data_IF_471774703409
#
_entry.id   IF_471774703409
#
_cell.length_a   1.000
_cell.length_b   1.000
_cell.length_c   1.000
_cell.angle_alpha   90.00
_cell.angle_beta   90.00
_cell.angle_gamma   90.00
#
_symmetry.space_group_name_H-M   'P 1'
#
loop_
_entity.id
_entity.type
_entity.pdbx_description
1 polymer ?
#
# COMPACT_ATOMS: atom_id res chain seq x y z
N UNK A 1 22.64 -52.07 21.65
CA UNK A 1 21.55 -52.23 20.81
C UNK A 1 20.79 -51.40 20.39
N UNK A 2 21.00 -51.28 18.86
CA UNK A 2 20.18 -50.33 18.17
C UNK A 2 18.48 -50.97 18.18
N UNK A 3 17.73 -49.43 18.91
CA UNK A 3 16.44 -50.23 18.87
C UNK A 3 15.97 -49.96 17.47
N UNK A 4 15.69 -51.48 16.90
CA UNK A 4 14.55 -51.25 15.48
C UNK A 4 13.95 -50.76 16.22
N UNK A 5 12.62 -50.03 15.37
CA UNK A 5 11.62 -49.39 15.81
C UNK A 5 10.81 -49.95 15.09
N UNK A 6 9.31 -50.51 15.53
CA UNK A 6 8.20 -51.42 15.24
C UNK A 6 7.96 -50.98 13.96
N UNK A 7 7.99 -49.46 13.99
CA UNK A 7 7.32 -48.27 12.83
C UNK A 7 8.66 -47.44 11.67
N UNK A 8 7.83 -47.14 11.11
CA UNK A 8 8.26 -46.31 10.37
C UNK A 8 8.81 -44.34 11.32
N UNK A 9 9.84 -44.11 11.35
CA UNK A 9 10.06 -43.27 12.01
C UNK A 9 10.32 -41.45 11.26
N UNK A 10 9.93 -40.34 11.55
CA UNK A 10 10.10 -39.39 10.36
C UNK A 10 9.43 -38.21 11.06
N UNK A 11 9.46 -37.38 9.81
CA UNK A 11 8.43 -35.72 10.21
C UNK A 11 8.44 -35.27 9.15
N UNK A 12 6.79 -34.89 9.56
CA UNK A 12 6.26 -34.06 8.32
C UNK A 12 6.74 -32.39 8.26
N UNK A 13 7.35 -31.90 6.95
CA UNK A 13 7.23 -30.81 6.77
C UNK A 13 6.17 -29.58 6.24
N UNK A 14 5.86 -28.73 6.43
CA UNK A 14 5.31 -27.55 5.14
C UNK A 14 6.67 -26.32 4.61
N UNK A 15 6.08 -25.84 3.40
CA UNK A 15 6.96 -25.08 2.91
C UNK A 15 6.08 -24.60 1.55
N UNK A 16 5.95 -23.13 1.62
CA UNK A 16 5.33 -22.39 0.64
C UNK A 16 6.44 -22.06 -0.47
N UNK A 17 5.73 -22.18 -1.71
CA UNK A 17 6.72 -21.69 -2.77
C UNK A 17 6.69 -20.24 -3.25
N UNK A 18 7.40 -19.13 -2.51
CA UNK A 18 7.06 -17.83 -3.08
C UNK A 18 8.31 -17.35 -4.47
N UNK A 19 8.30 -16.61 -5.06
CA UNK A 19 9.37 -16.59 -6.00
C UNK A 19 10.35 -17.01 -6.44
N UNK A 20 9.97 -18.63 -6.57
CA UNK A 20 11.36 -19.46 -6.32
C UNK A 20 11.91 -19.61 -5.25
N UNK A 21 11.93 -19.14 -4.08
CA UNK A 21 12.20 -19.58 -2.59
C UNK A 21 11.55 -20.12 -1.97
N UNK A 22 12.04 -21.72 -0.94
CA UNK A 22 11.12 -22.40 -0.26
C UNK A 22 10.85 -21.48 0.82
N UNK A 23 10.38 -20.97 1.75
CA UNK A 23 10.05 -20.04 2.38
C UNK A 23 9.60 -21.15 3.79
N UNK A 24 10.31 -21.36 5.01
CA UNK A 24 9.68 -22.53 5.93
C UNK A 24 8.93 -21.84 6.79
N UNK A 25 7.58 -21.60 7.03
CA UNK A 25 6.77 -21.06 7.74
C UNK A 25 6.46 -22.35 8.62
N UNK A 26 5.69 -22.11 9.94
CA UNK A 26 5.50 -22.72 10.56
C UNK A 26 4.06 -23.36 10.23
N UNK A 27 3.58 -23.60 10.49
CA UNK A 27 1.52 -24.09 10.52
C UNK A 27 1.34 -23.50 9.70
N UNK A 28 1.25 -22.34 9.24
CA UNK A 28 0.87 -21.29 8.41
C UNK A 28 1.03 -21.30 7.18
N UNK A 29 0.13 -20.89 5.79
CA UNK A 29 0.58 -20.80 4.45
C UNK A 29 -0.54 -20.03 4.21
N UNK A 30 0.25 -19.14 2.91
CA UNK A 30 -1.21 -18.25 2.33
C UNK A 30 -2.25 -19.08 1.23
N UNK A 31 -3.47 -19.04 1.13
CA UNK A 31 -3.78 -19.10 0.13
C UNK A 31 -3.58 -18.50 -1.59
N UNK A 32 -3.66 -19.50 -2.15
CA UNK A 32 -3.18 -19.20 -3.79
C UNK A 32 -1.65 -19.52 -3.92
N UNK A 33 -0.71 -19.79 -3.17
CA UNK A 33 0.70 -19.91 -3.40
C UNK A 33 0.56 -21.65 -2.92
N UNK A 34 1.72 -22.15 -4.31
CA UNK A 34 1.90 -23.31 -4.47
C UNK A 34 2.99 -23.75 -2.74
N UNK A 35 1.73 -25.07 -2.10
CA UNK A 35 2.13 -25.98 -0.45
C UNK A 35 2.53 -26.53 -0.91
N UNK A 36 4.15 -27.16 -0.71
CA UNK A 36 4.84 -28.15 -0.48
C UNK A 36 4.81 -28.74 0.86
N UNK A 37 4.11 -30.05 0.81
CA UNK A 37 4.22 -31.18 1.78
C UNK A 37 5.28 -32.31 2.14
N UNK A 38 5.98 -32.34 2.81
CA UNK A 38 6.92 -33.32 2.35
C UNK A 38 7.67 -33.86 3.73
N UNK A 39 7.38 -35.33 3.48
CA UNK A 39 8.23 -36.44 4.72
C UNK A 39 9.65 -36.72 5.12
N UNK A 40 10.13 -35.99 5.81
CA UNK A 40 11.63 -36.55 5.84
C UNK A 40 11.59 -37.79 6.74
N UNK A 41 12.03 -39.05 6.35
CA UNK A 41 12.18 -40.60 6.87
C UNK A 41 13.36 -40.04 8.08
N UNK A 42 13.59 -40.76 9.16
CA UNK A 42 14.26 -40.63 10.54
C UNK A 42 15.19 -41.78 10.36
N UNK A 43 15.83 -41.94 9.30
CA UNK A 43 16.82 -43.91 9.56
C UNK A 43 18.44 -43.26 9.81
N UNK A 44 19.18 -43.26 10.76
CA UNK A 44 20.55 -43.29 11.24
C UNK A 44 21.64 -44.48 10.83
N UNK A 45 20.17 -45.45 10.74
CA UNK A 45 21.21 -46.52 10.59
C UNK A 45 20.90 -47.08 9.07
N UNK A 46 20.66 -46.63 8.21
CA UNK A 46 20.08 -47.30 7.23
C UNK A 46 19.04 -48.37 6.93
N UNK A 47 18.75 -48.83 8.04
CA UNK A 47 17.79 -49.96 7.94
C UNK A 47 16.77 -49.84 7.11
N UNK A 48 16.24 -49.07 6.01
CA UNK A 48 15.44 -48.77 4.95
C UNK A 48 15.96 -48.11 3.76
N UNK A 49 17.13 -49.03 3.54
CA UNK A 49 18.22 -48.46 2.49
C UNK A 49 17.61 -49.38 1.34
N UNK A 50 16.91 -50.65 1.56
CA UNK A 50 16.20 -51.75 1.15
C UNK A 50 14.96 -51.65 0.04
N UNK A 51 14.13 -50.56 1.15
CA UNK A 51 12.84 -50.80 1.31
C UNK A 51 12.18 -49.88 0.30
N UNK A 52 11.27 -50.43 -0.36
CA UNK A 52 10.17 -49.51 -1.04
C UNK A 52 9.47 -48.65 -0.52
N UNK A 53 8.90 -47.39 -0.88
CA UNK A 53 8.10 -46.82 -0.11
C UNK A 53 6.91 -45.71 -1.00
N UNK A 54 5.80 -46.03 -0.09
CA UNK A 54 4.46 -45.85 -0.40
C UNK A 54 3.80 -44.68 0.61
N UNK A 55 3.61 -43.22 0.28
CA UNK A 55 2.84 -42.55 1.01
C UNK A 55 1.24 -42.41 0.48
N UNK A 56 0.81 -42.28 1.34
CA UNK A 56 -0.86 -42.60 1.07
C UNK A 56 -1.26 -41.13 2.19
N UNK A 57 -1.05 -39.94 1.33
CA UNK A 57 -1.53 -38.76 1.94
C UNK A 57 -3.34 -38.58 1.96
N UNK A 58 -3.74 -37.86 2.93
CA UNK A 58 -5.54 -37.54 3.00
C UNK A 58 -4.99 -36.43 3.70
N UNK A 59 -5.80 -35.11 2.99
CA UNK A 59 -5.84 -33.70 3.13
C UNK A 59 -6.94 -33.59 3.99
N UNK A 60 -7.61 -34.00 4.20
CA UNK A 60 -8.87 -33.71 5.49
C UNK A 60 -9.86 -33.45 4.69
N UNK A 61 -10.54 -33.31 3.31
CA UNK A 61 -11.51 -32.96 2.56
C UNK A 61 -11.90 -34.09 1.87
N UNK A 62 -11.58 -35.15 2.22
CA UNK A 62 -11.83 -36.69 1.40
C UNK A 62 -11.37 -37.38 0.65
N UNK A 63 -10.49 -36.70 0.04
CA UNK A 63 -9.61 -37.20 -1.58
C UNK A 63 -8.34 -37.65 -0.69
N UNK A 64 -7.82 -38.60 -1.27
CA UNK A 64 -6.81 -38.99 -1.29
C UNK A 64 -5.89 -39.20 -2.22
N UNK A 65 -4.28 -38.99 -1.50
CA UNK A 65 -3.23 -39.35 -3.07
C UNK A 65 -2.15 -40.21 -2.45
N UNK A 66 -1.82 -40.85 -3.24
CA UNK A 66 -0.71 -42.18 -3.17
C UNK A 66 0.27 -41.51 -4.32
N UNK A 67 1.55 -41.68 -3.53
CA UNK A 67 2.67 -41.02 -4.06
C UNK A 67 3.97 -42.44 -3.92
N UNK A 68 5.02 -42.45 -4.90
CA UNK A 68 6.10 -42.64 -4.66
C UNK A 68 7.04 -42.03 -4.26
N UNK A 69 7.15 -40.32 -4.39
CA UNK A 69 7.87 -39.76 -3.55
C UNK A 69 7.23 -39.29 -2.16
N UNK A 70 8.48 -38.43 -1.80
CA UNK A 70 7.84 -38.22 0.11
C UNK A 70 7.19 -36.91 0.47
N UNK A 71 6.68 -36.31 -1.26
CA UNK A 71 5.96 -35.00 -0.80
C UNK A 71 5.09 -34.85 -2.44
N UNK A 72 4.17 -33.75 -1.97
CA UNK A 72 3.39 -33.54 -2.95
C UNK A 72 3.31 -31.80 -2.59
N UNK A 73 2.35 -31.50 -3.84
CA UNK A 73 2.23 -30.11 -4.11
C UNK A 73 0.49 -30.04 -3.98
N UNK A 74 0.49 -28.89 -3.28
CA UNK A 74 -1.21 -28.56 -2.92
C UNK A 74 -1.05 -26.90 -3.38
N UNK A 75 -2.26 -26.91 -4.06
CA UNK A 75 -3.25 -25.24 -4.24
C UNK A 75 -4.46 -25.35 -3.53
N UNK A 76 -4.69 -24.57 -2.14
CA UNK A 76 -6.26 -24.92 -1.44
C UNK A 76 -6.53 -23.35 -1.69
N UNK A 77 -7.80 -23.56 -2.46
CA UNK A 77 -8.45 -22.16 -2.87
C UNK A 77 -9.16 -21.61 -1.62
N UNK A 78 -9.55 -22.80 -0.14
CA UNK A 78 -10.20 -22.17 0.65
C UNK A 78 -9.92 -22.07 1.84
N UNK A 79 -10.07 -21.30 2.75
CA UNK A 79 -9.08 -21.00 3.99
C UNK A 79 -9.78 -21.96 5.52
N UNK A 80 -8.95 -21.72 6.16
CA UNK A 80 -9.07 -23.03 7.66
C UNK A 80 -8.10 -23.60 7.91
N UNK A 81 -8.34 -24.10 9.39
CA UNK A 81 -7.83 -25.38 9.50
C UNK A 81 -7.50 -26.73 9.07
N UNK A 82 -6.62 -26.89 8.17
CA UNK A 82 -7.29 -28.53 7.88
C UNK A 82 -5.77 -29.45 8.25
N UNK A 83 -6.08 -30.94 8.81
CA UNK A 83 -5.27 -31.64 9.10
C UNK A 83 -4.76 -32.89 7.97
N UNK A 84 -3.50 -33.27 7.63
CA UNK A 84 -3.19 -33.80 6.74
C UNK A 84 -2.55 -34.65 7.28
N UNK A 85 -3.34 -35.82 7.19
CA UNK A 85 -2.75 -37.29 7.48
C UNK A 85 -1.85 -38.66 6.18
N UNK A 86 -0.82 -38.57 6.74
CA UNK A 86 -0.15 -39.24 5.82
C UNK A 86 0.66 -40.63 6.55
N UNK A 87 -0.06 -41.75 5.65
CA UNK A 87 0.26 -43.31 6.03
C UNK A 87 1.58 -43.59 4.85
N UNK A 88 2.35 -43.95 5.80
CA UNK A 88 3.88 -44.51 5.03
C UNK A 88 3.97 -45.94 5.08
N UNK A 89 4.49 -46.70 3.81
CA UNK A 89 4.39 -48.02 3.93
C UNK A 89 5.81 -48.11 3.41
N UNK A 90 6.60 -48.84 4.18
CA UNK A 90 8.30 -49.31 3.74
C UNK A 90 8.00 -50.73 3.27
N UNK A 91 8.19 -51.51 2.30
CA UNK A 91 7.89 -52.45 1.82
C UNK A 91 9.73 -52.97 1.38
N UNK A 92 9.86 -54.12 2.12
CA UNK A 92 11.42 -54.92 1.27
C UNK A 92 11.27 -56.21 1.21
N UNK A 93 12.18 -57.27 1.05
CA UNK A 93 12.47 -58.73 0.80
C UNK A 93 12.96 -58.73 1.60
N UNK A 94 13.35 -59.78 2.61
CA UNK A 94 14.57 -60.37 3.70
C UNK A 94 14.13 -61.70 3.37
N UNK A 95 15.70 -62.31 3.74
CA UNK A 95 15.47 -63.58 3.20
C UNK A 95 15.14 -64.75 4.53
N UNK A 96 14.04 -65.68 4.84
CA UNK A 96 13.35 -65.99 5.58
C UNK A 96 14.44 -67.17 6.34
N UNK A 97 14.04 -67.21 7.81
CA UNK A 97 15.04 -68.16 8.58
C UNK A 97 14.50 -70.28 8.21
N UNK A 98 13.15 -70.12 7.33
CA UNK A 98 13.75 -71.26 7.17
C UNK A 98 13.34 -71.71 5.76
N UNK A 99 14.06 -72.42 5.10
CA UNK A 99 14.02 -72.37 3.69
C UNK A 99 14.05 -71.32 2.38
N UNK A 100 15.00 -71.46 1.65
CA UNK A 100 15.19 -69.91 0.41
C UNK A 100 13.88 -69.09 0.10
N UNK A 101 13.09 -69.22 0.77
CA UNK A 101 11.60 -68.60 0.80
C UNK A 101 12.27 -66.56 0.93
N UNK A 102 11.79 -66.24 0.06
CA UNK A 102 12.57 -64.43 0.19
C UNK A 102 10.81 -63.99 0.80
N UNK A 103 10.80 -63.58 2.29
CA UNK A 103 9.65 -62.99 2.48
C UNK A 103 9.54 -61.55 2.50
N UNK A 104 8.36 -61.25 2.48
CA UNK A 104 8.25 -59.82 2.28
C UNK A 104 7.79 -59.19 3.58
N UNK A 105 8.71 -58.16 4.15
CA UNK A 105 8.50 -57.85 5.13
C UNK A 105 7.59 -56.03 4.95
N UNK A 106 6.91 -55.75 6.10
CA UNK A 106 6.50 -53.91 6.12
C UNK A 106 6.17 -53.71 7.13
N UNK A 107 6.48 -52.44 6.95
CA UNK A 107 6.77 -51.51 8.68
C UNK A 107 5.61 -50.22 7.84
N UNK A 108 4.61 -49.74 8.69
CA UNK A 108 4.22 -48.32 8.61
C UNK A 108 4.45 -47.55 9.37
N UNK A 109 3.81 -46.43 9.02
CA UNK A 109 4.16 -45.12 9.91
C UNK A 109 2.73 -44.29 9.45
N UNK A 110 2.48 -43.24 10.65
CA UNK A 110 1.40 -42.83 10.76
C UNK A 110 1.62 -41.52 11.28
N UNK A 111 1.18 -40.40 10.49
CA UNK A 111 1.54 -39.05 10.89
C UNK A 111 0.42 -37.97 10.58
N UNK A 112 0.45 -36.91 11.05
CA UNK A 112 -0.19 -35.77 11.06
C UNK A 112 0.44 -34.60 11.03
N UNK A 113 0.02 -33.68 10.68
CA UNK A 113 0.21 -32.27 10.45
C UNK A 113 -1.13 -31.47 10.42
N UNK A 114 -0.81 -29.87 10.91
CA UNK A 114 -2.17 -29.19 10.88
C UNK A 114 -1.62 -28.28 9.99
N UNK A 115 -2.42 -27.48 9.34
CA UNK A 115 -1.90 -26.64 8.44
C UNK A 115 -2.89 -25.40 8.00
N UNK A 116 -2.58 -24.07 9.11
CA UNK A 116 -3.38 -23.06 8.89
C UNK A 116 -3.36 -22.39 7.46
N UNK A 117 -4.73 -22.24 6.54
CA UNK A 117 -4.98 -21.32 5.39
C UNK A 117 -5.30 -19.99 5.82
N UNK A 118 -4.39 -19.19 5.76
CA UNK A 118 -4.71 -17.70 5.79
C UNK A 118 -4.71 -16.99 4.51
N UNK A 119 -6.10 -16.17 4.70
CA UNK A 119 -6.33 -15.37 3.33
C UNK A 119 -5.09 -14.47 3.93
N UNK A 120 -4.49 -13.84 2.48
CA UNK A 120 -3.06 -12.64 2.59
C UNK A 120 -4.22 -11.44 2.63
N UNK A 121 -3.46 -10.67 3.44
CA UNK A 121 -3.64 -8.96 3.92
C UNK A 121 -3.68 -8.81 2.46
N UNK A 122 -4.94 -8.14 1.58
CA UNK A 122 -5.05 -7.90 0.22
C UNK A 122 -4.90 -6.27 -0.22
N UNK A 123 -5.11 -5.73 1.20
CA UNK A 123 -5.41 -4.15 1.24
C UNK A 123 -5.96 -3.43 2.49
N UNK A 124 -5.45 -2.40 2.67
CA UNK A 124 -5.66 -1.46 4.06
C UNK A 124 -6.11 -0.36 3.33
N UNK A 125 -7.42 0.11 3.68
CA UNK A 125 -8.29 1.17 3.47
C UNK A 125 -8.18 2.45 4.85
N UNK A 126 -7.44 3.26 4.60
CA UNK A 126 -8.10 4.56 5.78
C UNK A 126 -9.16 5.24 5.19
N UNK A 127 -9.66 5.25 6.18
CA UNK A 127 -11.51 6.06 5.97
C UNK A 127 -11.19 7.24 7.40
N UNK A 128 -11.21 8.12 6.76
CA UNK A 128 -11.51 9.67 7.57
C UNK A 128 -10.94 10.92 6.90
N UNK A 129 -10.94 12.07 7.81
CA UNK A 129 -10.90 13.47 6.98
C UNK A 129 -9.47 13.59 6.79
N UNK A 130 -8.56 14.43 5.71
CA UNK A 130 -7.43 14.52 5.49
C UNK A 130 -6.51 15.50 6.27
N UNK A 131 -7.60 16.67 7.00
CA UNK A 131 -7.38 17.67 7.23
C UNK A 131 -8.13 17.95 8.93
N UNK A 132 -7.23 18.38 9.80
CA UNK A 132 -8.02 18.58 11.02
C UNK A 132 -7.20 19.97 11.64
N UNK A 133 -7.48 20.51 12.32
CA UNK A 133 -7.34 21.72 13.34
C UNK A 133 -6.46 21.56 14.72
N UNK A 134 -5.39 22.30 15.02
CA UNK A 134 -4.74 21.99 16.18
C UNK A 134 -5.50 21.77 17.50
N UNK A 135 -5.60 20.93 18.62
CA UNK A 135 -5.87 20.39 19.56
C UNK A 135 -7.55 19.64 19.27
N UNK A 136 -7.46 19.74 18.35
CA UNK A 136 -9.05 18.99 17.68
C UNK A 136 -8.85 17.60 16.91
N UNK A 137 -9.51 16.66 17.85
CA UNK A 137 -9.56 15.27 17.92
C UNK A 137 -10.09 14.63 16.37
N UNK A 138 -8.91 14.00 15.75
CA UNK A 138 -9.01 13.40 14.39
C UNK A 138 -9.15 12.06 15.07
N UNK A 139 -10.13 11.63 14.02
CA UNK A 139 -11.06 10.02 13.93
C UNK A 139 -10.84 9.18 12.29
N UNK A 140 -9.96 8.32 12.88
CA UNK A 140 -9.98 7.95 11.38
C UNK A 140 -10.26 6.36 11.69
N UNK A 141 -10.54 5.65 10.84
CA UNK A 141 -11.18 4.26 10.75
C UNK A 141 -10.11 3.58 9.51
N UNK A 142 -9.53 1.99 10.15
CA UNK A 142 -8.39 1.39 9.43
C UNK A 142 -9.44 0.18 8.85
N UNK A 143 -9.76 0.19 7.57
CA UNK A 143 -10.23 -1.14 7.05
C UNK A 143 -9.61 -2.31 6.45
N UNK A 144 -9.66 -3.47 6.92
CA UNK A 144 -7.91 -4.25 6.40
C UNK A 144 -9.06 -5.45 5.58
N UNK A 145 -8.64 -5.74 4.29
CA UNK A 145 -9.08 -7.31 4.01
C UNK A 145 -7.89 -7.88 4.47
N UNK A 146 -7.81 -8.77 5.20
CA UNK A 146 -7.29 -9.85 5.48
C UNK A 146 -7.83 -10.74 6.57
N UNK A 147 -6.89 -11.94 6.78
CA UNK A 147 -7.58 -12.90 7.81
C UNK A 147 -6.91 -12.10 9.17
N UNK A 148 -7.67 -12.32 10.11
CA UNK A 148 -7.05 -12.61 11.51
C UNK A 148 -7.16 -13.69 12.30
N UNK A 149 -5.87 -13.35 13.29
CA UNK A 149 -5.62 -11.93 14.03
C UNK A 149 -4.16 -11.88 13.14
N UNK A 150 -4.44 -10.87 12.78
CA UNK A 150 -3.55 -9.05 12.09
C UNK A 150 -2.89 -8.50 13.07
N UNK A 151 -1.74 -8.21 13.23
CA UNK A 151 -0.74 -7.47 13.44
C UNK A 151 -0.64 -6.03 12.83
N UNK A 152 -1.32 -4.81 13.59
CA UNK A 152 -1.02 -3.70 13.21
C UNK A 152 -0.40 -2.59 13.74
N UNK A 153 0.41 -2.24 13.12
CA UNK A 153 1.16 -1.13 13.73
C UNK A 153 0.86 0.19 12.67
N UNK A 154 1.32 1.11 14.38
CA UNK A 154 0.88 2.17 13.17
C UNK A 154 1.69 3.40 13.83
N UNK A 155 2.27 4.68 13.53
CA UNK A 155 3.05 5.85 13.87
C UNK A 155 2.68 7.11 13.16
N UNK A 156 2.44 8.14 13.97
CA UNK A 156 2.23 9.51 13.15
C UNK A 156 3.47 10.25 13.47
N UNK A 157 4.02 10.93 12.03
CA UNK A 157 5.29 12.02 12.29
C UNK A 157 5.60 12.85 11.45
N UNK A 158 6.16 13.67 11.34
CA UNK A 158 6.23 14.84 10.11
C UNK A 158 6.48 14.13 8.30
N UNK A 159 7.04 12.97 8.40
CA UNK A 159 7.59 12.33 7.19
C UNK A 159 6.73 10.98 6.92
N UNK A 160 6.63 10.34 5.73
CA UNK A 160 6.23 9.02 5.82
C UNK A 160 7.40 8.28 5.81
N UNK A 161 7.04 7.19 6.62
CA UNK A 161 8.74 6.13 6.87
C UNK A 161 8.33 4.63 6.88
N UNK A 162 9.29 3.91 6.11
CA UNK A 162 8.43 2.23 6.36
C UNK A 162 8.84 2.01 7.65
N UNK A 163 7.49 1.07 8.24
CA UNK A 163 8.19 0.74 9.85
C UNK A 163 8.52 -0.54 10.26
N UNK A 164 9.65 -0.32 10.45
CA UNK A 164 10.63 -2.10 10.43
C UNK A 164 10.94 -1.77 12.12
N UNK A 165 10.28 -2.96 12.67
CA UNK A 165 10.76 -3.18 14.23
C UNK A 165 9.74 -1.98 15.09
N UNK A 166 9.90 -2.21 16.57
CA UNK A 166 9.20 -1.73 17.84
C UNK A 166 9.04 -0.33 17.64
N UNK A 167 9.15 0.70 16.83
CA UNK A 167 9.17 2.13 16.75
C UNK A 167 7.39 2.38 16.50
N UNK A 168 7.06 1.52 16.47
CA UNK A 168 5.36 1.91 16.63
C UNK A 168 4.21 1.25 17.53
N UNK A 169 2.44 2.19 17.50
CA UNK A 169 1.94 1.12 18.34
C UNK A 169 1.47 -0.11 17.21
N UNK A 170 1.85 -0.90 18.60
CA UNK A 170 1.56 -2.35 18.01
C UNK A 170 0.59 -2.96 18.69
N UNK A 171 -0.86 -3.30 17.99
CA UNK A 171 -1.94 -4.07 18.29
C UNK A 171 -2.37 -4.98 17.57
N UNK A 172 -2.52 -6.51 18.54
CA UNK A 172 -3.38 -7.85 17.58
C UNK A 172 -4.95 -7.47 17.39
N UNK A 173 -5.49 -7.19 16.10
CA UNK A 173 -6.49 -7.11 16.17
C UNK A 173 -7.55 -8.30 15.40
N UNK A 174 -8.18 -8.91 16.14
CA UNK A 174 -9.38 -9.65 15.46
C UNK A 174 -10.15 -10.17 14.43
N UNK A 175 -10.69 -8.78 14.22
CA UNK A 175 -11.38 -8.43 13.23
C UNK A 175 -10.93 -7.27 12.02
N UNK A 176 -11.65 -7.11 11.39
CA UNK A 176 -11.45 -6.38 9.97
C UNK A 176 -11.49 -5.00 9.97
N UNK A 177 -11.63 -4.22 11.22
CA UNK A 177 -11.70 -2.40 11.53
C UNK A 177 -10.65 -2.20 12.61
N UNK A 178 -10.31 -1.23 12.73
CA UNK A 178 -9.25 -0.62 13.45
C UNK A 178 -9.59 0.79 14.06
N UNK A 179 -10.26 1.36 15.09
CA UNK A 179 -10.31 2.71 14.79
C UNK A 179 -8.70 3.86 15.26
N UNK A 180 -8.77 4.37 15.09
CA UNK A 180 -7.52 5.38 15.72
C UNK A 180 -8.18 6.61 15.88
N UNK A 181 -7.44 7.29 16.96
CA UNK A 181 -8.19 8.92 17.30
C UNK A 181 -7.03 9.43 17.83
N UNK A 182 -6.87 10.70 17.26
CA UNK A 182 -5.16 11.48 17.56
C UNK A 182 -5.59 12.68 17.65
N UNK A 183 -4.85 13.27 18.75
CA UNK A 183 -4.69 14.95 19.04
C UNK A 183 -3.49 15.46 18.74
N UNK A 184 -3.24 16.72 17.74
CA UNK A 184 -2.04 17.10 17.25
C UNK A 184 -1.86 18.75 18.05
N UNK A 185 -0.98 18.59 18.72
CA UNK A 185 -0.44 19.81 19.51
C UNK A 185 -0.04 21.06 18.62
N UNK A 186 0.64 21.10 17.76
CA UNK A 186 1.37 21.52 16.50
C UNK A 186 0.86 21.66 15.21
N UNK A 187 0.88 22.91 14.29
CA UNK A 187 0.31 22.75 12.60
C UNK A 187 1.37 22.87 12.15
N UNK A 188 1.34 21.71 10.71
CA UNK A 188 2.16 21.08 10.01
C UNK A 188 1.62 20.11 9.17
N UNK A 189 2.29 19.44 8.58
CA UNK A 189 2.17 18.00 7.57
C UNK A 189 2.63 17.24 8.37
N UNK A 190 1.81 16.44 8.72
CA UNK A 190 2.52 14.94 9.50
C UNK A 190 1.41 13.92 8.41
N UNK A 191 2.62 12.52 8.64
CA UNK A 191 2.21 10.99 7.80
C UNK A 191 1.76 10.08 8.86
N UNK A 192 0.64 9.41 8.42
CA UNK A 192 0.34 8.22 9.18
C UNK A 192 0.51 7.20 8.31
N UNK A 193 1.66 6.60 8.89
CA UNK A 193 2.40 5.28 8.44
C UNK A 193 1.59 4.33 9.13
N UNK A 194 1.34 3.20 8.38
CA UNK A 194 0.27 1.85 8.76
C UNK A 194 0.85 0.94 8.08
N UNK A 195 1.55 -0.06 9.06
CA UNK A 195 1.91 -2.10 8.23
C UNK A 195 0.82 -2.36 9.16
N UNK A 196 0.08 -3.27 8.25
CA UNK A 196 -0.31 -4.16 8.89
C UNK A 196 0.64 -6.12 8.44
N UNK A 197 0.69 -7.20 9.50
CA UNK A 197 0.56 -8.24 8.54
C UNK A 197 0.12 -9.44 9.63
N UNK A 198 -0.32 -10.20 8.64
CA UNK A 198 -0.97 -11.61 8.96
C UNK A 198 -0.02 -12.45 8.97
N UNK A 199 0.27 -13.72 9.44
CA UNK A 199 1.96 -14.85 9.50
C UNK A 199 1.99 -14.88 8.09
N UNK A 200 1.33 -14.59 7.01
CA UNK A 200 1.87 -15.01 5.52
C UNK A 200 1.94 -13.39 4.91
N UNK A 201 0.91 -12.52 4.54
CA UNK A 201 2.04 -11.06 4.19
C UNK A 201 2.21 -10.31 5.07
N UNK A 202 2.73 -9.02 4.90
CA UNK A 202 3.39 -7.44 5.38
C UNK A 202 2.77 -6.85 3.97
N UNK A 203 2.08 -5.64 4.16
CA UNK A 203 1.52 -4.73 4.15
C UNK A 203 1.57 -3.45 4.50
N UNK A 204 1.96 -2.02 3.52
CA UNK A 204 1.93 -1.06 4.66
C UNK A 204 1.56 0.38 3.42
N UNK A 205 0.84 1.17 3.93
CA UNK A 205 0.22 2.21 4.07
C UNK A 205 0.38 3.16 4.12
N UNK A 206 0.42 4.54 3.65
CA UNK A 206 0.49 5.85 4.35
C UNK A 206 -0.30 6.61 3.69
N UNK A 207 -0.59 7.98 4.86
CA UNK A 207 -1.92 8.64 4.66
C UNK A 207 -1.53 10.31 4.67
N UNK A 208 -1.15 10.81 4.23
CA UNK A 208 -0.67 12.48 4.46
C UNK A 208 -1.85 13.10 5.57
N UNK A 209 -1.83 13.49 6.45
CA UNK A 209 -2.40 14.95 7.23
C UNK A 209 -1.72 16.40 7.67
N UNK A 210 -2.54 16.89 7.04
CA UNK A 210 -2.22 18.60 7.24
C UNK A 210 -3.50 18.56 8.61
N UNK A 211 -2.70 19.30 9.52
CA UNK A 211 -2.96 20.06 10.57
C UNK A 211 -3.08 21.54 10.56
N UNK A 212 -4.26 22.33 10.32
CA UNK A 212 -4.39 23.64 10.70
C UNK A 212 -3.91 23.93 11.28
N UNK A 213 -3.76 25.71 12.08
CA UNK A 213 -3.08 25.98 12.96
C UNK A 213 -5.20 26.59 13.55
N UNK A 214 -5.56 26.72 14.73
CA UNK A 214 -6.34 27.41 15.34
C UNK A 214 -6.32 29.17 15.11
N UNK A 215 -6.86 29.23 14.68
CA UNK A 215 -6.98 31.07 14.17
C UNK A 215 -7.70 31.37 12.92
N UNK A 216 -8.37 32.98 13.23
CA UNK A 216 -8.93 33.66 12.18
C UNK A 216 -7.42 33.69 10.78
N UNK A 217 -7.95 33.41 9.91
CA UNK A 217 -7.27 33.23 8.59
C UNK A 217 -6.85 34.66 8.62
N UNK A 218 -5.17 34.78 8.31
CA UNK A 218 -5.08 36.49 8.13
C UNK A 218 -5.29 37.24 6.93
N UNK A 219 -6.11 36.44 5.73
CA UNK A 219 -6.45 37.27 4.88
C UNK A 219 -7.68 37.94 5.33
N UNK A 220 -8.95 37.17 6.06
CA UNK A 220 -9.39 38.29 6.93
C UNK A 220 -9.14 40.01 7.72
N UNK A 221 -8.11 40.09 8.04
CA UNK A 221 -7.45 40.50 8.98
C UNK A 221 -7.06 41.92 7.68
N UNK A 222 -6.15 41.32 6.62
CA UNK A 222 -5.62 41.84 5.18
C UNK A 222 -6.85 42.33 4.47
N UNK A 223 -8.07 41.54 4.21
CA UNK A 223 -8.95 42.29 3.87
C UNK A 223 -9.82 43.29 4.41
N UNK A 224 -10.06 43.08 5.99
CA UNK A 224 -10.46 44.17 6.72
C UNK A 224 -9.67 45.90 6.40
N UNK A 225 -8.42 45.46 6.39
CA UNK A 225 -7.51 46.96 6.07
C UNK A 225 -7.42 46.95 4.80
N UNK A 226 -7.28 46.75 3.71
CA UNK A 226 -7.69 47.23 2.53
C UNK A 226 -9.17 47.48 2.26
N UNK A 227 -10.28 47.00 2.81
CA UNK A 227 -11.38 48.22 2.65
C UNK A 227 -11.38 49.58 2.94
N UNK A 228 -10.88 49.33 5.05
CA UNK A 228 -10.52 50.90 5.16
C UNK A 228 -9.36 51.70 4.59
N UNK A 229 -8.48 51.44 4.19
CA UNK A 229 -7.84 51.88 3.17
C UNK A 229 -8.59 52.69 2.03
N UNK A 230 -9.44 51.91 1.10
CA UNK A 230 -10.37 51.97 0.38
C UNK A 230 -11.30 53.49 0.65
N UNK A 231 -12.05 52.97 1.74
CA UNK A 231 -12.70 53.74 2.38
C UNK A 231 -12.37 55.02 2.53
N UNK A 232 -10.97 55.46 3.18
CA UNK A 232 -9.95 56.59 3.66
C UNK A 232 -9.49 57.55 2.36
N UNK A 233 -9.43 56.84 1.01
CA UNK A 233 -8.72 57.19 -0.01
C UNK A 233 -10.20 57.65 -0.41
N UNK A 234 -11.51 57.22 -0.29
CA UNK A 234 -12.51 57.94 -0.82
C UNK A 234 -13.22 58.86 -0.39
N UNK A 235 -13.04 59.21 0.76
CA UNK A 235 -13.42 60.24 1.70
C UNK A 235 -12.20 61.66 1.31
N UNK A 236 -10.86 61.31 0.57
CA UNK A 236 -9.87 61.94 0.42
C UNK A 236 -10.49 62.65 -0.76
N UNK A 237 -10.54 61.80 -1.65
CA UNK A 237 -11.24 62.13 -3.02
C UNK A 237 -12.50 62.69 -3.15
N UNK A 238 -12.73 62.73 -2.03
CA UNK A 238 -14.25 62.98 -2.23
C UNK A 238 -14.40 64.71 -1.67
N UNK A 239 -13.38 64.93 -0.27
CA UNK A 239 -13.20 66.37 -0.13
C UNK A 239 -12.64 67.08 -1.19
N UNK A 240 -11.81 66.84 -1.65
CA UNK A 240 -10.38 67.46 -2.36
C UNK A 240 -11.56 67.69 -3.65
N UNK A 241 -12.58 66.73 -4.28
CA UNK A 241 -13.29 67.03 -5.00
C UNK A 241 -14.37 68.34 -4.89
N UNK A 242 -15.01 67.77 -3.93
CA UNK A 242 -16.19 68.90 -3.41
C UNK A 242 -15.28 70.43 -2.63
N UNK A 243 -14.03 70.54 -2.31
CA UNK A 243 -13.11 71.62 -1.74
C UNK A 243 -13.17 72.73 -3.44
N UNK A 244 -12.63 71.73 -4.21
CA UNK A 244 -12.17 72.17 -5.86
C UNK A 244 -13.58 73.02 -6.13
N UNK A 245 -14.94 72.13 -6.05
CA UNK A 245 -15.97 72.70 -6.34
C UNK A 245 -16.65 73.88 -6.12
N UNK A 246 -16.26 73.88 -4.44
CA UNK A 246 -16.43 75.46 -3.71
C UNK A 246 -15.38 76.63 -4.18
N UNK A 247 -14.12 76.44 -4.70
CA UNK A 247 -13.42 77.42 -5.27
C UNK A 247 -13.66 78.00 -6.37
N UNK A 248 -14.77 77.68 -7.20
CA UNK A 248 -15.28 78.22 -8.58
C UNK A 248 -16.06 78.93 -8.20
N UNK A 249 -16.72 79.62 -7.28
CA UNK A 249 -17.78 80.73 -7.06
C UNK A 249 -17.05 81.73 -6.92
N UNK A 250 -16.84 82.93 -7.98
CA UNK A 250 -16.62 84.35 -7.77
C UNK A 250 -15.44 85.02 -7.42
N UNK A 251 -14.02 85.00 -8.57
CA UNK A 251 -13.74 86.25 -8.68
C UNK A 251 -14.54 86.66 -10.26
N UNK A 252 -15.00 87.87 -10.13
CA UNK A 252 -16.04 88.60 -10.94
C UNK A 252 -14.15 89.34 -11.21
N UNK A 253 -13.78 89.01 -12.71
CA UNK A 253 -12.84 89.85 -13.42
C UNK A 253 -13.44 90.75 -14.26
N UNK A 254 -13.28 92.29 -13.88
CA UNK A 254 -14.23 93.21 -14.61
C UNK A 254 -13.17 93.45 -15.48
N UNK A 255 -13.84 92.69 -16.91
CA UNK A 255 -13.18 92.95 -18.22
C UNK A 255 -12.97 94.53 -18.98
N UNK A 256 -11.63 94.94 -18.88
CA UNK A 256 -11.41 95.61 -19.16
C UNK A 256 -10.37 95.98 -20.62
N UNK A 257 -11.29 95.98 -21.46
CA UNK A 257 -11.00 95.75 -23.07
C UNK A 257 -10.32 97.01 -23.20
N UNK A 258 -8.76 97.39 -23.50
CA UNK A 258 -7.60 98.53 -24.02
C UNK A 258 -6.61 97.99 -25.13
N UNK A 259 -7.00 97.50 -26.08
CA UNK A 259 -6.31 97.68 -27.50
C UNK A 259 -6.62 97.90 -28.87
N UNK A 260 -6.40 98.33 -30.15
CA UNK A 260 -6.85 98.93 -31.12
C UNK A 260 -6.02 97.44 -32.12
N UNK A 261 -7.20 97.05 -33.35
CA UNK A 261 -6.29 96.62 -34.34
C UNK A 261 -5.13 95.82 -34.68
N UNK A 262 -5.08 95.09 -35.68
CA UNK A 262 -3.68 94.51 -36.16
C UNK A 262 -2.73 93.76 -35.84
N UNK A 263 -2.78 92.69 -36.62
CA UNK A 263 -2.91 92.01 -37.71
C UNK A 263 -2.36 90.58 -38.25
N UNK A 264 -3.08 89.57 -38.76
CA UNK A 264 -2.60 89.05 -39.92
C UNK A 264 -1.51 87.58 -39.60
N UNK A 265 -2.66 86.88 -39.18
CA UNK A 265 -1.85 85.07 -39.50
C UNK A 265 -0.22 84.15 -39.98
N UNK A 266 -0.55 83.20 -39.59
CA UNK A 266 -0.29 82.25 -39.80
C UNK A 266 1.60 81.93 -39.28
N UNK A 267 1.35 80.49 -39.55
CA UNK A 267 2.43 79.28 -39.28
C UNK A 267 2.59 78.92 -37.57
N UNK A 268 3.07 77.56 -37.24
CA UNK A 268 3.39 76.22 -38.37
C UNK A 268 3.05 75.23 -37.31
N UNK A 269 2.65 73.67 -37.52
CA UNK A 269 2.86 72.23 -37.33
C UNK A 269 4.07 72.43 -37.43
N UNK A 270 4.93 71.85 -35.74
CA UNK A 270 5.66 70.88 -35.78
C UNK A 270 5.81 69.83 -34.67
N UNK A 271 5.47 68.67 -34.48
CA UNK A 271 6.23 67.75 -34.09
C UNK A 271 5.98 67.41 -32.04
N UNK A 272 6.38 66.49 -31.66
CA UNK A 272 6.25 64.95 -31.87
C UNK A 272 6.20 64.12 -30.56
N UNK A 273 6.25 63.02 -30.58
CA UNK A 273 6.79 61.73 -29.77
C UNK A 273 5.23 61.27 -28.59
N UNK A 274 5.07 60.05 -29.36
CA UNK A 274 5.69 58.79 -28.94
C UNK A 274 5.33 58.45 -27.49
N UNK A 275 4.85 57.27 -26.89
CA UNK A 275 4.66 56.22 -28.01
C UNK A 275 3.85 55.01 -26.78
N UNK A 276 3.35 53.51 -28.15
CA UNK A 276 2.34 52.90 -27.71
C UNK A 276 2.71 51.42 -27.40
N UNK A 277 1.89 50.86 -26.43
CA UNK A 277 2.03 49.08 -25.70
C UNK A 277 2.12 48.32 -27.34
N UNK A 278 3.14 46.92 -27.15
CA UNK A 278 3.14 45.73 -27.75
C UNK A 278 2.49 44.68 -27.09
N UNK A 279 1.87 44.05 -27.97
CA UNK A 279 1.02 42.75 -27.39
C UNK A 279 2.17 41.84 -28.80
N UNK A 280 2.09 40.72 -28.40
CA UNK A 280 2.60 39.78 -28.85
C UNK A 280 2.40 38.16 -28.55
N UNK A 281 1.63 37.34 -29.32
CA UNK A 281 0.98 36.29 -29.14
C UNK A 281 1.60 35.32 -30.29
N UNK A 282 2.27 34.22 -30.17
CA UNK A 282 2.48 33.10 -31.73
C UNK A 282 2.46 31.62 -31.23
N UNK A 283 1.57 31.48 -32.08
CA UNK A 283 1.25 29.57 -31.91
C UNK A 283 1.89 29.46 -32.86
N UNK A 284 2.79 27.97 -32.86
CA UNK A 284 3.35 26.96 -33.75
C UNK A 284 2.95 25.65 -33.27
N UNK A 285 2.35 24.79 -34.19
CA UNK A 285 2.03 23.88 -34.27
C UNK A 285 3.27 22.40 -34.86
N UNK A 286 3.15 21.27 -34.43
CA UNK A 286 3.47 19.96 -35.46
C UNK A 286 3.63 18.83 -34.53
N UNK A 287 2.61 17.41 -34.95
CA UNK A 287 3.43 15.90 -34.44
C UNK A 287 4.50 15.58 -35.20
N UNK A 288 4.17 13.93 -35.73
CA UNK A 288 3.79 12.65 -35.05
C UNK A 288 4.70 11.54 -34.32
N UNK A 289 4.03 10.83 -34.48
CA UNK A 289 4.36 9.35 -34.65
C UNK A 289 5.78 8.46 -33.91
N UNK A 290 5.88 7.15 -33.24
CA UNK A 290 4.90 6.19 -33.50
C UNK A 290 5.72 4.72 -32.09
N UNK A 291 5.48 3.52 -32.18
CA UNK A 291 6.00 2.25 -32.11
C UNK A 291 5.54 1.59 -30.90
N UNK A 292 4.62 0.39 -30.79
CA UNK A 292 4.46 -0.68 -30.14
C UNK A 292 5.67 -1.26 -29.41
N UNK A 293 5.87 -1.68 -28.36
CA UNK A 293 6.39 -3.14 -28.13
C UNK A 293 5.37 -4.24 -26.67
N UNK A 294 5.05 -4.87 -27.67
CA UNK A 294 4.00 -6.20 -27.07
C UNK A 294 5.08 -7.28 -26.39
N UNK A 295 5.08 -7.37 -24.98
CA UNK A 295 6.24 -8.36 -24.84
C UNK A 295 5.20 -9.84 -24.02
N UNK A 296 5.73 -10.94 -24.71
CA UNK A 296 5.29 -12.40 -24.91
C UNK A 296 5.97 -12.68 -23.80
N UNK A 297 5.23 -13.10 -22.57
CA UNK A 297 6.03 -13.59 -21.22
C UNK A 297 6.08 -15.56 -21.97
N UNK A 298 6.90 -15.78 -21.90
CA UNK A 298 7.88 -16.97 -21.75
C UNK A 298 7.05 -18.19 -21.35
N UNK A 299 6.49 -19.11 -21.72
CA UNK A 299 5.92 -20.13 -21.34
C UNK A 299 7.19 -21.06 -21.11
N UNK A 300 7.38 -21.31 -19.48
CA UNK A 300 7.97 -22.11 -18.70
C UNK A 300 7.80 -23.62 -18.84
N UNK A 301 8.34 -24.43 -19.52
CA UNK A 301 7.99 -26.10 -19.88
C UNK A 301 8.72 -26.68 -18.71
N UNK A 302 7.88 -26.30 -17.40
CA UNK A 302 7.83 -27.96 -16.50
C UNK A 302 7.39 -28.64 -16.84
N UNK A 303 8.17 -30.33 -16.84
CA UNK A 303 6.98 -31.24 -16.89
C UNK A 303 6.10 -31.40 -15.47
N UNK A 304 5.06 -31.79 -15.76
CA UNK A 304 3.61 -31.67 -15.23
C UNK A 304 4.31 -32.53 -14.18
N UNK A 305 4.70 -32.02 -12.54
CA UNK A 305 4.41 -32.55 -11.63
C UNK A 305 3.11 -32.64 -11.09
N UNK A 306 2.76 -34.02 -10.63
CA UNK A 306 1.39 -34.00 -10.05
C UNK A 306 1.48 -33.09 -9.10
N UNK A 307 0.21 -32.34 -9.46
CA UNK A 307 -0.33 -30.80 -8.53
C UNK A 307 -1.63 -31.23 -8.12
N UNK A 308 -1.69 -31.17 -7.14
CA UNK A 308 -3.18 -31.45 -5.93
C UNK A 308 -3.60 -30.45 -6.54
N UNK A 309 -5.20 -29.94 -6.87
CA UNK A 309 -5.56 -28.56 -7.42
C UNK A 309 -7.22 -28.83 -6.58
N UNK A 310 -7.61 -28.15 -5.33
CA UNK A 310 -8.83 -28.03 -4.54
C UNK A 310 -9.29 -26.35 -5.09
#
# INVERSE_FOLDING_TARGET
MLQITEFVTGNLTIAQIEDSRFIKHGSSSSMGAVTRISFCLHDPSDYFKSASFVYNWDFGDGVYQITKEPFVYCNYSTMGNRTVHLKVVAEWQQIGSIIHETETVQKTGDFTTALELLDAVKSIHVVGSRETHVMENLSLSLHINGTPPLALCWLIKSECIPLEGEKCHLVVITGSCYNLSHTFSDAGQYCLSVRVQNGVTMLQTYREIKVWPTGIQPAFFVLLCIALVLVMVGLVLYTTFRSNTQQKDLVEVADFDFSPLSDKSLSSHSESGCGQVCCRSCFLRSSPEAARESHEFLLSFYKPVKMYTV
#
